data_IF_896075779467
#
_entry.id   IF_896075779467
#
_cell.length_a   1.000
_cell.length_b   1.000
_cell.length_c   1.000
_cell.angle_alpha   90.00
_cell.angle_beta   90.00
_cell.angle_gamma   90.00
#
_symmetry.space_group_name_H-M   'P 1'
#
loop_
_entity.id
_entity.type
_entity.pdbx_description
1 polymer ?
#
# COMPACT_ATOMS: atom_id res chain seq x y z
N UNK A 1 -18.39 36.41 -38.49
CA UNK A 1 -18.22 36.22 -37.61
C UNK A 1 -17.38 34.52 -37.02
N UNK A 2 -15.92 34.44 -36.89
CA UNK A 2 -15.33 33.23 -36.98
C UNK A 2 -15.29 32.88 -35.58
N UNK A 3 -16.67 32.07 -34.72
CA UNK A 3 -16.60 31.86 -33.84
C UNK A 3 -15.08 30.00 -33.73
N UNK A 4 -14.20 30.84 -32.92
CA UNK A 4 -13.13 29.64 -32.47
C UNK A 4 -13.93 28.71 -31.73
N UNK A 5 -14.55 27.25 -32.28
CA UNK A 5 -14.56 26.34 -31.64
C UNK A 5 -13.84 26.18 -30.42
N UNK A 6 -13.73 26.18 -29.01
CA UNK A 6 -12.57 25.96 -28.35
C UNK A 6 -12.06 24.11 -28.35
N UNK A 7 -11.13 24.37 -29.00
CA UNK A 7 -10.23 23.00 -29.34
C UNK A 7 -10.28 21.97 -27.92
N UNK A 8 -11.28 21.05 -27.79
CA UNK A 8 -11.36 20.15 -26.80
C UNK A 8 -10.13 19.48 -26.38
N UNK A 9 -9.29 20.29 -25.54
CA UNK A 9 -7.85 20.03 -24.96
C UNK A 9 -7.55 19.05 -23.65
N UNK A 10 -7.78 17.45 -24.06
CA UNK A 10 -7.85 16.03 -23.17
C UNK A 10 -6.92 16.88 -22.40
N UNK A 11 -6.84 16.76 -21.17
CA UNK A 11 -6.06 16.61 -19.95
C UNK A 11 -5.83 15.66 -19.71
N UNK A 12 -4.63 15.60 -19.96
CA UNK A 12 -4.27 13.74 -19.45
C UNK A 12 -2.87 13.81 -18.06
N UNK A 13 -3.30 12.90 -17.53
CA UNK A 13 -2.53 12.69 -16.25
C UNK A 13 -1.38 12.18 -16.69
N UNK A 14 0.09 13.06 -17.04
CA UNK A 14 1.17 13.04 -17.33
C UNK A 14 2.05 12.27 -15.97
N UNK A 15 2.49 11.11 -16.05
CA UNK A 15 3.61 10.62 -14.78
C UNK A 15 4.83 10.56 -15.27
N UNK A 16 5.49 11.43 -14.30
CA UNK A 16 6.91 11.29 -14.47
C UNK A 16 7.78 9.97 -14.24
N UNK A 17 9.06 9.52 -14.89
CA UNK A 17 9.66 8.00 -14.24
C UNK A 17 9.26 8.07 -12.51
N UNK A 18 9.47 9.43 -11.71
CA UNK A 18 9.59 9.27 -10.45
C UNK A 18 8.27 8.63 -9.63
N UNK A 19 7.17 9.08 -10.76
CA UNK A 19 5.40 8.44 -10.29
C UNK A 19 5.38 7.34 -11.01
N UNK A 20 6.02 7.01 -11.83
CA UNK A 20 5.97 5.60 -12.21
C UNK A 20 6.48 4.34 -10.94
N UNK A 21 8.07 4.79 -10.80
CA UNK A 21 8.18 3.71 -9.49
C UNK A 21 7.88 3.86 -8.44
N UNK A 22 7.40 5.46 -7.88
CA UNK A 22 6.58 5.49 -6.58
C UNK A 22 6.01 4.52 -6.40
N UNK A 23 4.48 4.46 -7.46
CA UNK A 23 3.09 3.94 -7.66
C UNK A 23 2.84 2.43 -8.05
N UNK A 24 3.97 2.11 -9.45
CA UNK A 24 3.88 0.83 -10.28
C UNK A 24 4.85 0.04 -9.83
N UNK A 25 5.48 0.19 -9.37
CA UNK A 25 6.61 -0.28 -8.66
C UNK A 25 6.45 -1.30 -7.26
N UNK A 26 5.71 0.05 -6.33
CA UNK A 26 4.96 -1.01 -5.55
C UNK A 26 3.96 -2.36 -6.05
N UNK A 27 3.13 -1.86 -7.09
CA UNK A 27 2.31 -2.51 -7.28
C UNK A 27 2.23 -3.89 -8.60
N UNK A 28 3.79 -3.75 -8.83
CA UNK A 28 4.58 -5.07 -9.56
C UNK A 28 5.25 -5.97 -8.23
N UNK A 29 5.54 -5.29 -7.17
CA UNK A 29 6.04 -5.94 -5.83
C UNK A 29 5.15 -6.96 -5.51
N UNK A 30 3.61 -6.27 -6.03
CA UNK A 30 2.50 -6.69 -4.85
C UNK A 30 2.46 -8.22 -5.81
N UNK A 31 2.31 -7.79 -6.93
CA UNK A 31 1.87 -8.74 -8.20
C UNK A 31 2.97 -10.35 -7.68
N UNK A 32 4.27 -10.19 -7.82
CA UNK A 32 5.51 -10.68 -7.88
C UNK A 32 5.23 -11.26 -6.04
N UNK A 33 4.85 -10.62 -5.27
CA UNK A 33 4.56 -11.25 -3.73
C UNK A 33 3.83 -12.11 -3.43
N UNK A 34 2.26 -11.81 -4.18
CA UNK A 34 1.10 -12.60 -4.53
C UNK A 34 1.39 -13.84 -5.13
N UNK A 35 2.30 -14.11 -6.11
CA UNK A 35 2.63 -15.61 -6.55
C UNK A 35 3.28 -16.40 -5.63
N UNK A 36 4.06 -15.47 -4.90
CA UNK A 36 4.92 -16.54 -3.42
C UNK A 36 3.96 -17.16 -2.30
N UNK A 37 2.72 -16.50 -2.29
CA UNK A 37 1.63 -17.16 -1.57
C UNK A 37 1.91 -18.64 -1.04
N UNK A 38 2.42 -19.22 0.20
CA UNK A 38 2.53 -20.56 0.16
C UNK A 38 3.95 -20.56 0.24
N UNK A 39 4.70 -19.63 -0.34
CA UNK A 39 5.95 -20.57 -0.55
C UNK A 39 6.69 -20.75 0.63
N UNK A 40 7.69 -21.81 0.21
CA UNK A 40 8.66 -22.53 1.82
C UNK A 40 8.80 -20.96 2.38
N UNK A 41 9.33 -20.12 1.94
CA UNK A 41 10.07 -18.66 2.74
C UNK A 41 8.86 -18.05 3.97
N UNK A 42 7.39 -18.34 3.48
CA UNK A 42 6.46 -18.02 4.12
C UNK A 42 6.37 -19.29 5.80
N UNK A 43 6.86 -20.29 5.08
CA UNK A 43 7.23 -21.81 6.52
C UNK A 43 8.49 -21.39 7.29
N UNK A 44 9.54 -21.12 6.59
CA UNK A 44 10.29 -20.65 6.95
C UNK A 44 10.84 -19.47 8.21
N UNK A 45 9.57 -18.48 8.02
CA UNK A 45 9.56 -17.29 9.01
C UNK A 45 8.84 -17.35 9.55
N UNK A 46 7.53 -18.31 9.70
CA UNK A 46 6.44 -18.89 10.26
C UNK A 46 7.09 -19.74 11.47
N UNK A 47 8.25 -20.67 11.28
CA UNK A 47 8.84 -21.44 12.23
C UNK A 47 9.18 -21.34 13.68
N UNK A 48 9.90 -19.80 13.61
CA UNK A 48 10.22 -19.69 15.50
C UNK A 48 9.40 -19.61 15.88
N UNK A 49 8.09 -18.85 15.63
CA UNK A 49 6.53 -18.96 16.62
C UNK A 49 5.86 -19.77 16.82
N UNK A 50 6.11 -20.84 15.46
CA UNK A 50 5.18 -22.46 16.04
C UNK A 50 5.55 -22.98 17.02
N UNK A 51 4.96 -23.26 18.05
CA UNK A 51 5.56 -23.83 19.13
C UNK A 51 4.86 -25.59 19.31
N UNK A 52 3.63 -26.05 19.02
CA UNK A 52 3.47 -26.89 18.96
C UNK A 52 1.28 -27.00 18.70
N UNK A 53 0.80 -28.54 18.19
CA UNK A 53 -0.50 -28.43 18.50
C UNK A 53 -1.77 -27.10 18.39
N UNK A 54 -1.07 -26.35 17.19
CA UNK A 54 -1.78 -24.67 16.81
C UNK A 54 -1.39 -24.01 18.36
N UNK A 55 -0.54 -23.82 19.16
CA UNK A 55 -0.13 -23.08 20.19
C UNK A 55 0.75 -22.32 19.43
N UNK A 56 0.81 -21.49 19.22
CA UNK A 56 1.52 -20.19 18.59
C UNK A 56 2.02 -19.13 19.98
N UNK A 57 3.28 -18.60 19.27
CA UNK A 57 3.90 -17.20 20.42
C UNK A 57 3.39 -16.28 20.55
N UNK A 58 3.23 -15.98 21.62
CA UNK A 58 2.21 -15.28 21.87
C UNK A 58 0.63 -15.50 22.19
N UNK A 59 -0.12 -16.57 21.99
CA UNK A 59 -1.78 -17.01 22.25
C UNK A 59 -1.68 -16.56 23.62
N UNK A 60 -2.66 -16.25 23.75
CA UNK A 60 -3.08 -15.53 25.43
C UNK A 60 -2.64 -14.66 25.82
N UNK A 61 -1.20 -13.64 25.27
CA UNK A 61 -0.78 -12.25 25.85
C UNK A 61 -2.13 -11.78 25.27
N UNK A 62 -1.88 -11.09 26.59
CA UNK A 62 -2.28 -9.54 26.70
C UNK A 62 -1.92 -8.27 25.92
N UNK A 63 -0.39 -8.47 26.02
CA UNK A 63 0.06 -7.66 24.76
C UNK A 63 -0.37 -7.33 23.62
N UNK A 64 0.00 -8.82 22.96
CA UNK A 64 -0.55 -8.98 21.79
C UNK A 64 -1.81 -9.08 21.45
N UNK A 65 -3.04 -9.12 22.08
CA UNK A 65 -4.35 -8.64 22.23
C UNK A 65 -5.03 -7.65 22.46
N UNK A 66 -4.60 -6.96 22.92
CA UNK A 66 -4.56 -5.29 23.67
C UNK A 66 -3.70 -4.25 23.03
N UNK A 67 -2.78 -4.36 22.81
CA UNK A 67 -1.36 -3.42 22.59
C UNK A 67 -1.43 -3.62 21.04
N UNK A 68 -0.94 -4.48 20.24
CA UNK A 68 -0.72 -5.11 18.69
C UNK A 68 -1.85 -5.06 18.23
N UNK A 69 -3.40 -5.36 19.16
CA UNK A 69 -4.12 -5.93 18.03
C UNK A 69 -5.20 -4.68 18.10
N UNK A 70 -5.33 -3.87 19.28
CA UNK A 70 -6.33 -2.85 19.31
C UNK A 70 -5.46 -1.46 19.11
N UNK A 71 -4.62 -1.44 20.23
CA UNK A 71 -3.65 -0.29 19.82
C UNK A 71 -3.30 -0.06 18.21
N UNK A 72 -2.81 0.01 17.57
CA UNK A 72 -2.85 0.02 16.10
C UNK A 72 -3.56 0.48 15.22
N UNK A 73 -4.96 -0.12 15.63
CA UNK A 73 -5.89 0.33 14.61
C UNK A 73 -6.25 1.71 15.42
N UNK A 74 -6.22 1.74 16.83
CA UNK A 74 -6.82 3.34 17.19
C UNK A 74 -5.51 4.37 16.82
N UNK A 75 -4.61 3.84 16.89
CA UNK A 75 -3.68 5.01 16.33
C UNK A 75 -4.42 5.43 14.82
N UNK A 76 -4.58 4.33 13.99
CA UNK A 76 -4.67 4.91 12.33
C UNK A 76 -6.09 5.69 12.57
N UNK A 77 -7.35 5.56 13.25
CA UNK A 77 -8.68 6.13 13.54
C UNK A 77 -8.26 7.60 13.99
N UNK A 78 -6.89 7.45 15.28
CA UNK A 78 -7.26 8.87 15.59
C UNK A 78 -6.28 9.72 14.71
N UNK A 79 -5.56 9.55 14.42
CA UNK A 79 -4.63 10.18 12.98
C UNK A 79 -5.90 10.63 12.18
N UNK A 80 -6.90 9.51 11.36
CA UNK A 80 -7.95 9.98 10.04
C UNK A 80 -8.87 10.74 10.64
N UNK A 81 -9.17 10.61 12.15
CA UNK A 81 -10.30 11.36 12.40
C UNK A 81 -9.76 13.06 13.21
N UNK A 82 -8.99 12.92 13.34
CA UNK A 82 -7.86 14.13 13.92
C UNK A 82 -7.66 14.90 12.73
N UNK A 83 -7.50 14.66 11.34
CA UNK A 83 -7.09 15.15 10.03
C UNK A 83 -8.74 15.64 9.23
N UNK A 84 -9.57 14.72 9.76
CA UNK A 84 -10.60 15.32 9.13
C UNK A 84 -11.27 16.26 10.49
N UNK A 85 -11.02 16.38 11.46
CA UNK A 85 -12.00 17.46 12.59
C UNK A 85 -10.68 18.98 12.36
N UNK A 86 -9.27 18.70 11.96
CA UNK A 86 -8.73 19.88 11.57
C UNK A 86 -9.73 20.86 9.57
N UNK A 87 -9.33 19.47 9.08
CA UNK A 87 -10.34 19.59 8.09
C UNK A 87 -11.23 20.96 7.45
N UNK A 88 -12.50 20.15 8.52
CA UNK A 88 -13.24 20.64 8.58
C UNK A 88 -13.29 21.99 9.45
N UNK A 89 -12.33 22.16 10.46
CA UNK A 89 -12.26 23.37 11.28
C UNK A 89 -11.37 24.58 10.46
N UNK A 90 -11.23 24.22 9.58
CA UNK A 90 -10.29 24.72 8.65
C UNK A 90 -11.17 25.85 8.07
N UNK A 91 -12.46 25.68 7.64
CA UNK A 91 -13.34 26.59 7.28
C UNK A 91 -14.00 27.54 8.27
N UNK A 92 -13.81 27.51 9.48
CA UNK A 92 -14.67 28.00 10.51
C UNK A 92 -13.19 30.06 10.37
N UNK A 93 -14.13 30.94 10.52
CA UNK A 93 -13.28 31.85 10.61
C UNK A 93 -12.38 31.96 11.41
N UNK A 94 -12.59 31.56 12.74
CA UNK A 94 -11.33 31.61 14.01
C UNK A 94 -10.05 30.93 13.79
N UNK A 95 -10.61 29.98 12.46
CA UNK A 95 -9.06 28.79 12.30
C UNK A 95 -8.67 29.03 10.86
N UNK A 96 -8.67 30.68 10.90
CA UNK A 96 -8.29 30.76 9.63
C UNK A 96 -6.23 30.40 9.17
N UNK A 97 -5.77 30.19 10.44
CA UNK A 97 -4.25 29.65 10.02
C UNK A 97 -4.15 28.09 9.22
N UNK A 98 -5.29 27.45 9.75
CA UNK A 98 -5.95 26.13 9.09
C UNK A 98 -5.31 25.59 7.28
N UNK A 99 -6.07 27.18 6.87
CA UNK A 99 -6.87 27.11 5.72
C UNK A 99 -5.52 26.41 4.74
N UNK A 100 -4.19 26.76 4.78
CA UNK A 100 -3.23 26.31 4.02
C UNK A 100 -3.50 24.76 4.26
N UNK A 101 -3.44 24.12 5.14
CA UNK A 101 -3.45 22.49 5.63
C UNK A 101 -4.46 21.90 4.68
N UNK A 102 -5.62 22.53 4.51
CA UNK A 102 -6.91 21.85 4.10
C UNK A 102 -6.61 20.59 3.12
N UNK A 103 -6.08 20.57 2.03
CA UNK A 103 -5.66 19.57 1.18
C UNK A 103 -5.03 18.59 1.79
N UNK A 104 -3.97 18.90 2.45
CA UNK A 104 -3.23 17.65 3.25
C UNK A 104 -3.93 17.03 4.21
N UNK A 105 -5.04 17.64 5.01
CA UNK A 105 -5.63 16.91 5.99
C UNK A 105 -6.64 16.63 5.01
N UNK A 106 -7.22 16.65 4.66
CA UNK A 106 -8.53 16.03 3.70
C UNK A 106 -7.40 14.43 3.07
N UNK A 107 -6.35 14.82 2.56
CA UNK A 107 -5.80 13.61 1.71
C UNK A 107 -5.48 12.82 2.99
N UNK A 108 -4.76 13.06 3.97
CA UNK A 108 -4.51 12.12 4.87
C UNK A 108 -5.87 11.46 5.65
N UNK A 109 -6.85 11.83 5.80
CA UNK A 109 -8.14 11.31 6.04
C UNK A 109 -8.82 10.55 4.98
N UNK A 110 -8.99 10.82 3.69
CA UNK A 110 -9.28 10.10 3.03
C UNK A 110 -8.06 9.11 2.55
N UNK A 111 -6.75 8.77 2.46
CA UNK A 111 -6.00 7.71 2.10
C UNK A 111 -6.06 7.14 3.01
N UNK A 112 -6.19 7.54 4.74
CA UNK A 112 -5.78 6.04 5.66
C UNK A 112 -7.37 5.09 5.35
N UNK A 113 -8.28 6.52 5.14
CA UNK A 113 -9.74 5.81 4.92
C UNK A 113 -9.76 4.53 3.69
N UNK A 114 -9.36 4.81 2.92
CA UNK A 114 -9.49 4.14 1.99
C UNK A 114 -8.29 3.08 1.60
N UNK A 115 -7.24 2.72 2.39
CA UNK A 115 -6.32 1.29 2.59
C UNK A 115 -7.30 0.91 3.73
N UNK A 116 -7.77 1.58 4.34
CA UNK A 116 -9.16 0.35 4.90
C UNK A 116 -10.07 0.22 4.82
N UNK A 117 -10.49 0.64 3.83
CA UNK A 117 -11.57 0.34 2.92
C UNK A 117 -10.99 -1.29 1.78
N UNK A 118 -10.32 -0.79 1.28
CA UNK A 118 -9.55 -1.75 0.39
C UNK A 118 -9.25 -3.02 1.30
N UNK A 119 -8.39 -2.64 1.64
CA UNK A 119 -7.76 -3.94 2.56
C UNK A 119 -8.99 -4.70 3.49
N UNK A 120 -9.83 -4.50 4.17
CA UNK A 120 -10.87 -4.80 4.30
C UNK A 120 -12.01 -5.57 3.13
N UNK A 121 -12.08 -5.35 2.64
CA UNK A 121 -12.39 -5.14 1.24
C UNK A 121 -12.10 -6.26 0.36
N UNK A 122 -10.76 -6.54 0.27
CA UNK A 122 -9.79 -7.80 -0.66
C UNK A 122 -9.83 -8.78 0.15
N UNK A 123 -9.42 -8.56 1.75
CA UNK A 123 -9.70 -10.04 2.27
C UNK A 123 -10.85 -10.45 2.84
N UNK A 124 -12.26 -9.58 2.61
CA UNK A 124 -13.25 -10.55 2.59
C UNK A 124 -13.76 -11.12 1.14
N UNK A 125 -13.05 -10.88 0.20
CA UNK A 125 -13.04 -11.64 -1.15
C UNK A 125 -11.87 -12.61 -1.50
N UNK A 126 -10.75 -12.54 -0.07
CA UNK A 126 -9.90 -13.87 -0.21
C UNK A 126 -10.39 -14.83 0.40
N UNK A 127 -9.62 -16.03 0.11
CA UNK A 127 -9.84 -17.56 0.27
C UNK A 127 -8.47 -17.98 1.16
N UNK A 128 -7.92 -17.57 0.74
CA UNK A 128 -6.13 -17.53 1.43
C UNK A 128 -6.29 -18.06 2.92
N UNK A 129 -5.85 -19.38 3.26
CA UNK A 129 -5.72 -19.70 4.49
C UNK A 129 -4.82 -19.28 5.29
N UNK A 130 -5.00 -18.93 6.55
CA UNK A 130 -4.65 -18.48 7.70
C UNK A 130 -3.59 -19.86 8.71
N UNK A 131 -2.10 -19.57 8.62
CA UNK A 131 -0.96 -20.51 9.20
C UNK A 131 -1.61 -21.58 10.60
N UNK A 132 -2.23 -20.47 11.65
CA UNK A 132 -3.16 -21.70 12.29
C UNK A 132 -4.22 -22.21 11.71
N UNK A 133 -5.09 -21.85 10.77
CA UNK A 133 -5.83 -23.15 9.81
C UNK A 133 -5.18 -24.10 9.06
N UNK A 134 -3.99 -24.40 8.74
CA UNK A 134 -3.07 -25.02 8.32
C UNK A 134 -2.86 -26.29 9.08
N UNK A 135 -3.23 -27.63 8.48
CA UNK A 135 -2.62 -28.90 9.07
C UNK A 135 -1.84 -29.16 9.43
N UNK A 136 -0.58 -28.70 9.19
CA UNK A 136 1.10 -28.99 9.32
C UNK A 136 1.32 -28.48 10.38
N UNK A 137 0.38 -26.71 11.11
CA UNK A 137 0.83 -26.15 12.26
C UNK A 137 -0.85 -26.70 13.29
N UNK A 138 -1.52 -28.05 12.97
CA UNK A 138 -2.71 -28.29 13.86
C UNK A 138 -3.81 -28.25 13.16
N UNK A 139 -4.07 -27.07 12.62
CA UNK A 139 -5.35 -26.14 12.01
C UNK A 139 -5.93 -27.50 11.23
N UNK A 140 -7.12 -27.23 11.28
CA UNK A 140 -8.44 -28.72 10.28
C UNK A 140 -8.16 -28.21 9.07
N UNK A 141 -7.85 -27.47 8.12
CA UNK A 141 -7.50 -27.03 6.76
C UNK A 141 -8.44 -26.35 5.95
N UNK A 142 -9.31 -25.18 6.65
CA UNK A 142 -10.41 -25.02 6.88
C UNK A 142 -9.88 -23.73 5.42
N UNK A 143 -10.16 -22.80 5.04
CA UNK A 143 -10.03 -21.86 4.58
C UNK A 143 -9.76 -20.79 4.95
N UNK A 144 -9.24 -19.59 5.34
CA UNK A 144 -9.07 -18.54 5.50
C UNK A 144 -9.56 -17.35 5.09
N UNK A 145 -9.90 -15.84 5.88
CA UNK A 145 -9.94 -14.47 5.08
C UNK A 145 -8.68 -14.10 5.50
N UNK A 146 -7.39 -14.51 4.92
CA UNK A 146 -6.24 -14.04 5.98
C UNK A 146 -5.19 -13.10 4.98
N UNK A 147 -5.50 -13.02 3.73
CA UNK A 147 -4.68 -11.87 2.98
C UNK A 147 -5.67 -10.98 2.50
N UNK A 148 -5.11 -10.00 2.65
CA UNK A 148 -4.26 -9.00 3.23
C UNK A 148 -4.17 -9.27 4.39
N UNK A 149 -3.18 -8.75 4.97
CA UNK A 149 -2.98 -8.11 6.80
C UNK A 149 -3.28 -7.39 6.81
N UNK A 150 -4.49 -7.29 7.49
CA UNK A 150 -5.50 -6.11 8.03
C UNK A 150 -4.70 -5.36 8.42
N UNK A 151 -4.23 -6.16 10.23
CA UNK A 151 -3.70 -5.11 11.41
C UNK A 151 -2.20 -4.61 10.73
N UNK A 152 -1.55 -5.04 9.85
CA UNK A 152 -0.16 -4.87 9.87
C UNK A 152 -0.77 -3.29 8.70
N UNK A 153 -2.37 -3.14 8.15
CA UNK A 153 -2.48 -2.27 7.49
C UNK A 153 -2.51 -0.66 8.47
N UNK A 154 -3.05 -1.12 9.55
CA UNK A 154 -3.06 0.14 10.50
C UNK A 154 -1.76 0.67 11.00
N UNK A 155 -0.23 0.08 10.64
CA UNK A 155 1.04 1.10 10.72
C UNK A 155 0.67 1.34 9.72
N UNK A 156 0.98 0.52 8.40
CA UNK A 156 1.62 1.28 7.18
C UNK A 156 0.28 2.19 6.61
N UNK A 157 -0.44 1.67 6.86
CA UNK A 157 -1.49 3.46 6.31
C UNK A 157 -1.02 4.86 6.49
N UNK A 158 -0.22 4.73 7.67
CA UNK A 158 0.44 5.84 8.09
C UNK A 158 1.89 6.62 6.83
N UNK A 159 1.73 5.74 5.96
CA UNK A 159 2.54 6.25 4.93
C UNK A 159 1.97 7.43 4.22
N UNK A 160 0.46 7.77 4.84
CA UNK A 160 0.09 9.01 4.21
C UNK A 160 0.53 10.39 4.72
N UNK A 161 0.88 9.95 6.31
CA UNK A 161 1.99 11.02 6.89
C UNK A 161 2.89 11.09 6.05
N UNK A 162 4.02 10.17 5.83
CA UNK A 162 5.34 10.58 4.71
C UNK A 162 4.70 11.55 3.64
N UNK A 163 3.89 11.21 2.95
CA UNK A 163 3.56 12.00 1.99
C UNK A 163 2.84 13.28 2.32
N UNK A 164 1.92 13.62 3.08
CA UNK A 164 1.99 14.60 3.66
C UNK A 164 2.80 15.64 3.64
N UNK A 165 3.64 15.02 4.59
CA UNK A 165 5.21 15.67 5.07
C UNK A 165 5.55 16.07 4.10
N UNK A 166 6.33 14.99 3.16
CA UNK A 166 6.63 15.34 1.43
C UNK A 166 6.07 16.85 1.32
N UNK A 167 4.72 17.06 1.05
CA UNK A 167 4.19 18.09 0.84
C UNK A 167 4.41 19.55 1.43
N UNK A 168 4.36 19.31 2.49
CA UNK A 168 4.72 20.57 3.93
C UNK A 168 6.10 20.83 4.32
N UNK A 169 6.93 19.54 4.49
CA UNK A 169 8.55 19.54 4.70
C UNK A 169 9.21 18.48 4.39
N UNK A 170 9.35 18.64 3.58
CA UNK A 170 10.37 17.34 2.92
C UNK A 170 11.45 16.65 3.78
N UNK A 171 11.97 17.54 4.69
CA UNK A 171 13.30 16.78 5.83
C UNK A 171 12.28 16.08 6.78
N UNK A 172 11.28 16.80 7.23
CA UNK A 172 11.02 15.68 8.48
C UNK A 172 9.96 14.46 8.05
N UNK A 173 9.38 14.62 6.46
CA UNK A 173 9.03 13.27 6.16
C UNK A 173 9.40 11.71 6.09
N UNK A 174 10.50 11.74 6.49
CA UNK A 174 11.83 10.43 6.49
C UNK A 174 11.14 10.14 8.17
N UNK A 175 10.93 11.03 8.81
CA UNK A 175 10.36 10.49 10.34
C UNK A 175 9.10 9.61 10.24
N UNK A 176 8.09 9.97 9.65
CA UNK A 176 6.91 9.42 9.00
C UNK A 176 7.19 8.69 8.65
N UNK A 177 8.11 7.96 7.57
CA UNK A 177 8.26 6.85 6.73
C UNK A 177 8.71 5.89 7.59
N UNK A 178 9.45 5.98 8.52
CA UNK A 178 10.43 5.07 9.51
C UNK A 178 9.29 4.41 10.33
N UNK A 179 8.81 5.42 11.26
CA UNK A 179 7.64 5.20 11.92
C UNK A 179 6.46 4.67 11.43
N UNK A 180 5.75 4.88 10.29
CA UNK A 180 4.69 4.20 9.47
C UNK A 180 5.19 2.31 8.93
N UNK A 181 6.70 2.76 8.35
CA UNK A 181 7.52 0.84 8.57
C UNK A 181 7.61 0.49 9.67
N UNK A 182 7.93 0.79 10.76
CA UNK A 182 8.56 0.16 12.02
C UNK A 182 7.04 -0.28 12.61
N UNK A 183 5.76 0.54 12.61
CA UNK A 183 4.40 0.15 13.28
C UNK A 183 3.84 -0.91 12.64
N UNK A 184 3.91 -0.78 11.66
CA UNK A 184 3.50 -1.56 10.58
C UNK A 184 3.90 -3.22 10.29
N UNK A 185 5.49 -2.97 10.32
CA UNK A 185 5.83 -4.68 10.92
C UNK A 185 5.95 -4.81 12.17
N UNK A 186 6.04 -4.00 12.98
CA UNK A 186 5.84 -4.72 14.67
C UNK A 186 4.48 -5.28 14.70
N UNK A 187 3.35 -4.52 13.79
CA UNK A 187 1.74 -5.27 13.86
C UNK A 187 1.94 -6.14 13.05
N UNK A 188 2.57 -6.64 11.46
CA UNK A 188 2.87 -7.52 11.28
C UNK A 188 3.28 -8.66 12.02
N UNK A 189 4.34 -8.55 11.93
CA UNK A 189 5.38 -9.78 13.03
C UNK A 189 4.73 -10.45 13.99
N UNK A 190 3.73 -9.30 14.67
CA UNK A 190 3.02 -9.74 15.95
C UNK A 190 2.06 -10.68 15.83
N UNK A 191 1.50 -10.21 14.67
CA UNK A 191 0.45 -11.43 13.71
C UNK A 191 0.90 -12.80 13.47
N UNK A 192 1.49 -12.64 12.52
CA UNK A 192 2.63 -13.90 12.35
C UNK A 192 3.58 -14.84 13.62
N UNK A 193 3.45 -14.26 14.41
CA UNK A 193 4.12 -14.91 15.97
C UNK A 193 2.47 -15.97 16.51
N UNK A 194 1.59 -15.25 16.18
CA UNK A 194 0.41 -15.88 16.80
C UNK A 194 -0.51 -16.67 15.63
N UNK A 195 0.87 -16.80 14.72
CA UNK A 195 0.02 -17.46 13.51
C UNK A 195 -1.15 -17.55 12.45
N UNK A 196 -1.73 -15.82 12.46
CA UNK A 196 -2.46 -15.10 11.76
C UNK A 196 -2.21 -15.44 10.75
N UNK A 197 -0.98 -14.42 10.72
CA UNK A 197 -0.43 -13.95 9.39
C UNK A 197 0.74 -14.42 8.61
N UNK A 198 0.81 -15.32 7.59
CA UNK A 198 2.13 -15.13 7.17
C UNK A 198 3.15 -13.81 6.74
N UNK A 199 4.48 -14.01 6.62
CA UNK A 199 4.97 -12.89 5.88
C UNK A 199 4.60 -12.19 4.94
N UNK A 200 4.24 -12.71 4.02
CA UNK A 200 3.76 -12.36 2.25
C UNK A 200 2.66 -11.63 2.69
N UNK A 201 1.67 -12.05 3.24
CA UNK A 201 0.19 -10.88 3.58
C UNK A 201 0.53 -9.70 4.56
N UNK A 202 1.84 -9.77 4.91
CA UNK A 202 2.18 -8.32 5.47
C UNK A 202 3.00 -7.34 4.60
N UNK A 203 3.74 -8.02 3.53
CA UNK A 203 4.67 -7.21 2.59
C UNK A 203 3.94 -6.89 1.67
N UNK A 204 2.28 -7.61 0.79
CA UNK A 204 1.45 -7.73 0.51
C UNK A 204 0.90 -6.03 0.80
N UNK A 205 0.15 -6.45 1.89
CA UNK A 205 -0.29 -5.21 2.40
C UNK A 205 0.43 -3.66 2.68
N UNK A 206 1.86 -3.76 2.84
CA UNK A 206 3.10 -3.16 2.83
C UNK A 206 3.00 -2.27 1.52
N UNK A 207 3.05 -3.12 0.21
CA UNK A 207 2.75 -2.42 -0.99
C UNK A 207 1.55 -2.30 -1.56
N UNK A 208 0.65 -2.28 -0.97
CA UNK A 208 -0.95 -2.27 -1.50
C UNK A 208 -1.13 -0.40 -0.60
N UNK A 209 -1.15 -0.59 1.27
CA UNK A 209 -1.21 0.89 1.55
C UNK A 209 0.05 2.28 1.10
N UNK A 210 1.19 1.67 0.58
CA UNK A 210 2.14 2.61 0.04
C UNK A 210 1.46 2.99 -1.42
N UNK A 211 1.01 2.07 -2.48
CA UNK A 211 0.52 1.86 -3.58
C UNK A 211 -0.86 3.10 -3.35
N UNK A 212 -1.79 2.86 -2.50
CA UNK A 212 -2.67 3.43 -2.17
C UNK A 212 -2.40 4.90 -1.99
N UNK A 213 -1.67 5.16 -0.70
CA UNK A 213 -1.25 6.50 -0.42
C UNK A 213 -0.37 7.32 -1.64
N UNK A 214 0.13 6.80 -2.21
CA UNK A 214 1.10 7.36 -3.61
C UNK A 214 0.21 8.14 -4.41
N UNK A 215 -1.11 7.31 -4.84
CA UNK A 215 -2.04 7.22 -5.55
C UNK A 215 -2.55 8.37 -5.33
N UNK A 216 -3.29 8.56 -3.71
CA UNK A 216 -3.78 9.87 -3.60
C UNK A 216 -2.91 11.33 -3.39
N UNK A 217 -2.11 10.76 -3.25
CA UNK A 217 -0.86 12.14 -3.10
C UNK A 217 -0.45 12.41 -4.85
N UNK A 218 -0.52 11.49 -5.28
CA UNK A 218 -0.72 12.27 -6.94
C UNK A 218 -1.70 12.89 -7.29
N UNK A 219 -2.88 12.43 -7.15
CA UNK A 219 -4.85 13.32 -7.49
C UNK A 219 -4.81 14.43 -6.85
N UNK A 220 -4.23 14.36 -5.70
CA UNK A 220 -4.24 15.22 -4.66
C UNK A 220 -3.21 16.76 -4.87
N UNK A 221 -2.07 16.44 -5.20
CA UNK A 221 -0.76 17.19 -5.24
C UNK A 221 -0.66 17.67 -6.85
N UNK A 222 -0.79 16.73 -7.75
CA UNK A 222 -0.36 17.38 -8.94
C UNK A 222 -1.21 16.89 -9.93
N UNK A 223 -2.14 18.15 -10.07
CA UNK A 223 -3.35 18.18 -11.13
C UNK A 223 -2.62 17.99 -12.62
N UNK A 224 -3.74 17.44 -13.47
CA UNK A 224 -3.40 17.33 -15.18
C UNK A 224 -2.83 18.25 -15.34
N UNK A 225 -1.87 18.38 -15.94
CA UNK A 225 -1.08 19.78 -16.58
C UNK A 225 -1.76 19.18 -18.33
N UNK A 226 -1.54 20.75 -18.93
CA UNK A 226 -2.51 20.33 -20.62
C UNK A 226 -1.35 20.45 -21.51
N UNK A 227 -1.21 18.45 -22.24
CA UNK A 227 -0.28 18.32 -22.53
C UNK A 227 -0.35 19.08 -23.77
N UNK A 228 0.47 19.78 -24.31
CA UNK A 228 1.18 20.38 -25.96
C UNK A 228 2.06 19.04 -25.95
N UNK A 229 0.98 17.91 -27.13
CA UNK A 229 1.41 17.20 -27.95
C UNK A 229 2.11 18.19 -28.65
N UNK A 230 3.88 18.36 -28.68
CA UNK A 230 4.47 18.78 -29.65
C UNK A 230 4.81 17.09 -30.19
N UNK A 231 4.28 17.06 -31.87
CA UNK A 231 4.42 15.66 -32.17
C UNK A 231 6.16 16.23 -33.17
N UNK A 232 6.66 15.42 -32.43
CA UNK A 232 8.02 15.38 -33.00
C UNK A 232 7.59 13.86 -33.78
N UNK A 233 8.07 13.82 -35.24
CA UNK A 233 8.23 12.45 -35.91
C UNK A 233 9.20 11.50 -34.77
N UNK A 234 8.44 10.59 -34.52
CA UNK A 234 9.21 9.62 -33.81
C UNK A 234 9.62 8.52 -34.48
N UNK A 235 11.26 8.35 -34.13
CA UNK A 235 11.78 7.51 -35.22
C UNK A 235 11.60 6.17 -34.54
N UNK A 236 10.71 5.18 -35.27
CA UNK A 236 10.44 3.82 -34.58
C UNK A 236 11.23 2.90 -34.72
N UNK A 237 12.91 3.05 -35.02
CA UNK A 237 13.66 2.48 -35.37
C UNK A 237 14.33 1.76 -33.73
N UNK A 238 14.29 2.66 -32.51
CA UNK A 238 14.60 2.50 -31.55
C UNK A 238 13.80 1.50 -30.61
N UNK A 239 12.33 1.44 -30.58
CA UNK A 239 11.21 1.30 -30.11
C UNK A 239 11.34 -0.41 -30.48
N UNK A 240 11.41 -0.73 -31.88
CA UNK A 240 11.46 -2.30 -32.91
C UNK A 240 12.68 -2.87 -31.97
N UNK A 241 14.09 -2.00 -31.80
CA UNK A 241 14.96 -2.70 -31.16
C UNK A 241 14.89 -3.32 -29.50
N UNK A 242 14.19 -2.08 -28.99
CA UNK A 242 14.09 -2.59 -27.87
C UNK A 242 13.25 -3.79 -27.43
N UNK A 243 12.36 -3.67 -28.28
CA UNK A 243 10.79 -4.68 -28.17
C UNK A 243 11.45 -6.47 -28.93
N UNK A 244 12.60 -6.19 -29.89
CA UNK A 244 13.55 -7.04 -30.03
C UNK A 244 14.26 -7.47 -29.81
N UNK A 245 14.77 -6.89 -28.60
CA UNK A 245 15.99 -7.05 -27.58
C UNK A 245 14.88 -8.04 -26.35
N UNK A 246 13.80 -7.61 -26.33
CA UNK A 246 13.86 -8.44 -24.76
C UNK A 246 12.35 -9.39 -25.32
N UNK A 247 11.77 -9.07 -26.88
CA UNK A 247 11.40 -11.11 -26.97
C UNK A 247 12.52 -11.90 -26.84
N UNK A 248 13.64 -11.51 -28.01
CA UNK A 248 14.81 -13.00 -27.72
C UNK A 248 15.58 -13.48 -26.02
N UNK A 249 14.91 -12.12 -25.38
CA UNK A 249 15.93 -12.23 -24.26
C UNK A 249 14.57 -13.00 -23.26
N UNK A 250 13.04 -13.04 -23.22
CA UNK A 250 12.32 -13.85 -23.03
C UNK A 250 11.99 -15.09 -23.35
N UNK A 251 12.16 -15.76 -24.46
CA UNK A 251 11.79 -16.65 -25.40
C UNK A 251 13.56 -17.17 -25.48
N UNK A 252 14.64 -16.79 -25.16
CA UNK A 252 15.92 -17.64 -24.96
C UNK A 252 16.24 -17.88 -23.45
N UNK A 253 15.55 -17.38 -22.34
CA UNK A 253 15.27 -18.30 -20.97
C UNK A 253 15.19 -19.01 -21.21
N UNK A 254 15.92 -20.20 -20.11
CA UNK A 254 15.85 -21.81 -20.73
C UNK A 254 14.68 -22.83 -19.52
N UNK A 255 13.87 -21.76 -19.61
CA UNK A 255 12.70 -22.63 -18.57
C UNK A 255 11.56 -22.59 -19.58
N UNK A 256 11.68 -22.34 -20.80
CA UNK A 256 10.98 -22.64 -22.15
C UNK A 256 11.34 -23.77 -23.28
N UNK A 257 12.89 -24.19 -22.87
CA UNK A 257 13.05 -25.24 -23.47
C UNK A 257 12.85 -26.58 -22.73
N UNK A 258 12.23 -27.50 -23.02
CA UNK A 258 12.03 -28.81 -22.44
C UNK A 258 12.49 -29.31 -21.31
#
# INVERSE_FOLDING_TARGET
MNLKVPKKTNSFLVWSFNDILTVLLPLWLLCLISEFRYAPIDSFFAAPFYLSGNNWFGTGSFFFSAVLHKGGKYVAVAVAVSSLILFLLSYLKQFARLKPYRKVCLYVALSISACALIISGLKSLSASPCPWSLPQYGGSGSAGKCFPAGHASSGFCLFALYFAFRQLEFKKAWIFLILAFVLGWILGLGRQAQGTHFLSHSFATMFLDWAICALFYRLFFFPKAPIRIRQKPISTLPYCLISAFFLTFIFNLPFFSK
#
